data_IF_796501266216
#
_entry.id   IF_796501266216
#
_cell.length_a   1.000
_cell.length_b   1.000
_cell.length_c   1.000
_cell.angle_alpha   90.00
_cell.angle_beta   90.00
_cell.angle_gamma   90.00
#
_symmetry.space_group_name_H-M   'P 1'
#
loop_
_entity.id
_entity.type
_entity.pdbx_description
1 polymer ?
#
# COMPACT_ATOMS: atom_id res chain seq x y z
N UNK A 1 30.04 -2.42 44.81
CA UNK A 1 30.46 -1.25 44.04
C UNK A 1 31.01 -1.99 42.59
N UNK A 2 31.99 -2.92 42.47
CA UNK A 2 31.78 -3.64 41.25
C UNK A 2 31.37 -4.62 40.19
N UNK A 3 30.23 -4.58 40.90
CA UNK A 3 28.46 -5.26 39.93
C UNK A 3 28.11 -3.91 39.84
N UNK A 4 27.78 -2.67 40.17
CA UNK A 4 27.55 -1.89 39.86
C UNK A 4 28.37 -0.77 39.03
N UNK A 5 29.68 -0.71 38.83
CA UNK A 5 30.58 -0.18 37.68
C UNK A 5 30.61 -1.05 36.20
N UNK A 6 30.46 -2.71 36.48
CA UNK A 6 29.88 -3.54 35.37
C UNK A 6 28.35 -3.27 34.67
N UNK A 7 27.51 -3.13 35.44
CA UNK A 7 26.37 -2.93 35.29
C UNK A 7 26.32 -0.66 34.30
N UNK A 8 27.30 -0.22 34.43
CA UNK A 8 27.54 1.08 34.43
C UNK A 8 28.24 1.16 32.97
N UNK A 9 29.56 0.26 33.14
CA UNK A 9 30.15 -0.34 31.59
C UNK A 9 28.96 -0.86 30.41
N UNK A 10 28.60 -1.37 30.83
CA UNK A 10 27.01 -1.79 29.90
C UNK A 10 26.19 -1.25 29.12
N UNK A 11 25.81 -0.40 30.19
CA UNK A 11 24.78 0.32 30.18
C UNK A 11 25.59 1.19 28.59
N UNK A 12 26.93 2.24 29.06
CA UNK A 12 27.46 3.12 28.27
C UNK A 12 28.11 2.17 26.53
N UNK A 13 28.62 1.23 27.15
CA UNK A 13 29.02 0.68 25.94
C UNK A 13 27.69 0.48 24.90
N UNK A 14 26.55 -0.50 25.21
CA UNK A 14 25.04 -0.32 24.25
C UNK A 14 24.30 1.21 24.10
N UNK A 15 24.91 1.81 24.62
CA UNK A 15 24.47 3.25 24.66
C UNK A 15 25.29 4.01 23.44
N UNK A 16 26.51 4.03 23.64
CA UNK A 16 27.58 4.13 22.49
C UNK A 16 27.29 3.17 21.35
N UNK A 17 26.99 2.05 21.00
CA UNK A 17 26.53 0.98 20.10
C UNK A 17 25.38 1.83 19.57
N UNK A 18 24.25 1.68 20.81
CA UNK A 18 22.66 2.78 19.78
C UNK A 18 23.10 3.87 19.38
N UNK A 19 23.86 4.90 20.13
CA UNK A 19 24.03 6.06 19.49
C UNK A 19 24.93 6.10 17.74
N UNK A 20 26.18 4.85 18.00
CA UNK A 20 26.27 4.56 16.51
C UNK A 20 25.15 4.41 15.53
N UNK A 21 24.35 3.45 15.64
CA UNK A 21 23.11 3.09 14.68
C UNK A 21 22.40 4.00 14.56
N UNK A 22 21.54 4.85 15.27
CA UNK A 22 21.54 6.29 15.10
C UNK A 22 21.61 7.49 13.84
N UNK A 23 23.37 7.38 14.54
CA UNK A 23 24.02 8.32 13.84
C UNK A 23 24.24 7.35 12.23
N UNK A 24 24.49 6.52 12.19
CA UNK A 24 24.80 5.62 10.89
C UNK A 24 23.17 5.45 9.95
N UNK A 25 22.01 5.64 10.63
CA UNK A 25 20.82 5.61 9.97
C UNK A 25 20.19 6.96 10.01
N UNK A 26 21.00 8.02 10.17
CA UNK A 26 20.86 9.41 10.06
C UNK A 26 21.08 9.66 8.97
N UNK A 27 22.29 8.90 8.14
CA UNK A 27 23.08 8.62 6.36
C UNK A 27 21.79 8.79 5.56
N UNK A 28 21.76 9.84 4.72
CA UNK A 28 20.85 9.35 3.53
C UNK A 28 20.82 8.41 2.63
N UNK A 29 22.43 7.92 2.08
CA UNK A 29 22.36 6.17 1.74
C UNK A 29 21.87 5.16 2.36
N UNK A 30 21.95 5.21 3.60
CA UNK A 30 21.68 3.91 4.98
C UNK A 30 20.47 4.25 5.55
N UNK A 31 19.82 5.58 4.80
CA UNK A 31 18.52 5.36 5.31
C UNK A 31 17.36 4.89 4.86
N UNK A 32 17.54 5.42 3.45
CA UNK A 32 17.47 4.28 2.01
C UNK A 32 17.22 3.08 2.02
N UNK A 33 18.30 2.46 2.25
CA UNK A 33 18.20 0.75 2.35
C UNK A 33 17.77 0.26 3.38
N UNK A 34 18.11 1.15 4.58
CA UNK A 34 17.35 0.25 6.01
C UNK A 34 15.46 0.27 6.15
N UNK A 35 15.14 1.80 5.51
CA UNK A 35 13.79 2.14 5.21
C UNK A 35 13.24 1.08 3.92
N UNK A 36 13.44 1.34 2.81
CA UNK A 36 12.88 0.46 1.77
C UNK A 36 13.44 -1.09 2.01
N UNK A 37 14.93 -1.02 2.84
CA UNK A 37 14.87 -2.80 2.37
C UNK A 37 15.01 -3.43 1.02
N UNK A 38 15.38 -2.40 0.05
CA UNK A 38 14.98 -2.44 -1.43
C UNK A 38 15.89 -3.58 -2.02
N UNK A 39 17.38 -4.06 -1.60
CA UNK A 39 18.46 -4.91 -1.88
C UNK A 39 18.20 -6.12 -1.29
N UNK A 40 17.29 -5.88 -0.42
CA UNK A 40 17.04 -7.29 0.75
C UNK A 40 15.85 -7.98 -0.45
N UNK A 41 16.45 -8.90 -1.45
CA UNK A 41 15.42 -10.05 -1.72
C UNK A 41 15.28 -10.99 -0.68
N UNK A 42 13.91 -11.32 -0.23
CA UNK A 42 14.03 -11.93 0.84
C UNK A 42 13.98 -13.59 0.34
N UNK A 43 14.32 -13.92 -0.83
CA UNK A 43 14.36 -14.89 -1.54
C UNK A 43 15.68 -14.67 -2.59
N UNK A 44 17.31 -14.92 -2.71
CA UNK A 44 17.91 -14.98 -3.97
C UNK A 44 17.76 -15.84 -4.64
N UNK A 45 17.59 -15.27 -6.17
CA UNK A 45 17.69 -16.40 -7.47
C UNK A 45 16.23 -16.01 -7.79
N UNK A 46 15.35 -15.11 -7.65
CA UNK A 46 13.64 -15.42 -7.91
C UNK A 46 13.79 -14.92 -9.14
N UNK A 47 12.85 -16.17 -9.70
CA UNK A 47 12.71 -16.41 -11.39
C UNK A 47 11.32 -15.51 -11.84
N UNK A 48 11.56 -13.98 -11.44
CA UNK A 48 10.33 -12.89 -11.94
C UNK A 48 9.81 -13.13 -13.22
N UNK A 49 10.30 -13.05 -14.17
CA UNK A 49 9.78 -13.51 -15.72
C UNK A 49 9.13 -15.17 -15.29
N UNK A 50 9.10 -15.71 -14.71
CA UNK A 50 8.61 -17.41 -14.65
C UNK A 50 7.46 -17.12 -13.47
N UNK A 51 6.40 -16.67 -13.16
CA UNK A 51 4.96 -16.54 -12.35
C UNK A 51 4.89 -18.06 -11.50
N UNK A 52 4.28 -18.91 -12.59
CA UNK A 52 4.95 -19.98 -12.64
C UNK A 52 5.05 -20.89 -11.02
N UNK A 53 6.81 -20.17 -10.94
CA UNK A 53 7.26 -20.30 -9.38
C UNK A 53 6.89 -19.76 -8.44
N UNK A 54 6.21 -19.18 -8.48
CA UNK A 54 5.50 -18.53 -7.09
C UNK A 54 3.52 -18.92 -7.40
N UNK A 55 3.20 -19.73 -7.74
CA UNK A 55 2.35 -20.53 -7.57
C UNK A 55 0.93 -20.29 -8.24
N UNK A 56 1.25 -18.93 -9.85
CA UNK A 56 0.15 -19.25 -10.87
C UNK A 56 0.01 -20.15 -12.64
N UNK A 57 -0.90 -20.01 -12.60
CA UNK A 57 -1.23 -21.02 -14.10
C UNK A 57 -0.10 -20.22 -15.22
N UNK A 58 0.16 -21.34 -15.53
CA UNK A 58 0.87 -20.60 -17.05
C UNK A 58 0.48 -20.04 -18.02
N UNK A 59 0.84 -18.49 -18.17
CA UNK A 59 0.90 -17.34 -18.68
C UNK A 59 -0.73 -16.71 -17.84
N UNK A 60 -0.79 -17.09 -16.72
CA UNK A 60 -2.10 -16.52 -15.72
C UNK A 60 -1.30 -14.72 -15.88
N UNK A 61 -0.10 -15.02 -15.10
CA UNK A 61 0.99 -13.35 -15.14
C UNK A 61 1.28 -13.17 -16.40
N UNK A 62 1.37 -12.19 -16.72
CA UNK A 62 2.08 -11.48 -17.86
C UNK A 62 2.76 -10.48 -17.33
N UNK A 63 4.59 -10.78 -17.24
CA UNK A 63 5.25 -9.53 -17.28
C UNK A 63 5.33 -8.17 -18.09
N UNK A 64 5.90 -7.34 -17.89
CA UNK A 64 5.91 -6.24 -18.19
C UNK A 64 6.99 -5.62 -17.77
N UNK A 65 7.29 -4.25 -18.63
CA UNK A 65 8.08 -3.23 -18.22
C UNK A 65 7.47 -1.75 -18.73
N UNK A 66 7.13 -0.74 -17.61
CA UNK A 66 6.86 0.48 -17.85
C UNK A 66 7.73 1.60 -17.98
N UNK A 67 7.70 2.04 -18.61
CA UNK A 67 8.80 3.22 -18.85
C UNK A 67 8.51 4.55 -17.13
N UNK A 68 9.46 5.33 -17.25
CA UNK A 68 9.01 6.35 -15.77
C UNK A 68 9.18 7.44 -16.93
N UNK A 69 8.68 8.64 -16.97
CA UNK A 69 8.86 10.07 -17.27
C UNK A 69 10.41 10.17 -17.36
N UNK A 70 11.08 9.95 -16.23
CA UNK A 70 12.51 10.68 -16.19
C UNK A 70 13.55 9.28 -16.11
N UNK A 71 13.17 8.49 -16.86
CA UNK A 71 14.07 7.11 -17.30
C UNK A 71 14.36 5.99 -16.85
N UNK A 72 13.68 5.50 -15.78
CA UNK A 72 13.72 4.18 -14.84
C UNK A 72 12.77 3.34 -15.91
N UNK A 73 12.74 2.00 -15.57
CA UNK A 73 11.99 1.27 -15.97
C UNK A 73 11.71 0.25 -14.95
N UNK A 74 10.34 -0.12 -15.09
CA UNK A 74 9.59 -0.57 -13.83
C UNK A 74 9.18 -2.09 -14.41
N UNK A 75 9.44 -2.82 -13.36
CA UNK A 75 9.08 -4.24 -13.89
C UNK A 75 7.42 -4.45 -12.82
N UNK A 76 6.65 -5.27 -13.97
CA UNK A 76 5.36 -5.42 -13.18
C UNK A 76 4.79 -6.94 -13.98
N UNK A 77 3.81 -6.87 -13.12
CA UNK A 77 3.18 -8.07 -13.72
C UNK A 77 1.54 -7.81 -13.54
N UNK A 78 0.86 -8.19 -14.27
CA UNK A 78 -0.25 -8.06 -15.18
C UNK A 78 -0.91 -9.62 -14.58
N UNK A 79 -1.70 -9.65 -13.95
CA UNK A 79 -2.63 -10.78 -13.27
C UNK A 79 -4.12 -11.07 -13.97
N UNK A 80 -4.08 -12.10 -14.62
CA UNK A 80 -5.63 -12.03 -15.06
C UNK A 80 -6.55 -13.24 -13.91
N UNK A 81 -7.82 -12.72 -14.03
CA UNK A 81 -8.77 -13.68 -13.23
C UNK A 81 -8.79 -14.95 -13.67
N UNK A 82 -8.91 -15.88 -12.29
CA UNK A 82 -9.22 -17.06 -12.70
C UNK A 82 -10.20 -17.76 -13.92
N UNK A 83 -11.59 -16.41 -13.36
CA UNK A 83 -12.81 -17.11 -14.51
C UNK A 83 -12.45 -17.23 -15.85
N UNK A 84 -11.54 -15.91 -16.44
CA UNK A 84 -11.14 -15.49 -17.21
C UNK A 84 -10.03 -16.40 -18.02
N UNK A 85 -9.12 -17.15 -17.44
CA UNK A 85 -7.77 -18.15 -17.19
C UNK A 85 -8.90 -19.46 -17.60
N UNK A 86 -10.02 -19.91 -17.20
CA UNK A 86 -10.32 -21.01 -17.11
C UNK A 86 -11.28 -20.71 -18.36
N UNK A 87 -11.92 -19.89 -18.99
CA UNK A 87 -12.80 -19.63 -20.46
C UNK A 87 -11.57 -19.94 -21.38
N UNK A 88 -10.26 -19.20 -21.27
CA UNK A 88 -9.40 -19.18 -22.26
C UNK A 88 -7.87 -19.76 -22.20
N UNK A 89 -8.13 -21.32 -21.71
CA UNK A 89 -6.74 -22.06 -21.10
C UNK A 89 -6.21 -22.24 -21.90
N UNK A 90 -6.49 -22.89 -23.14
CA UNK A 90 -5.79 -23.53 -24.47
C UNK A 90 -5.32 -22.15 -25.13
N UNK A 91 -5.59 -21.05 -25.12
CA UNK A 91 -4.74 -19.83 -25.23
C UNK A 91 -3.98 -19.42 -24.63
N UNK A 92 -4.28 -19.12 -23.58
CA UNK A 92 -2.91 -18.94 -22.20
C UNK A 92 -1.72 -19.84 -22.02
N UNK A 93 -2.74 -21.04 -22.17
CA UNK A 93 -1.00 -22.38 -22.46
C UNK A 93 0.07 -22.01 -23.70
N UNK A 94 -0.97 -22.15 -25.11
CA UNK A 94 -0.09 -22.21 -26.01
C UNK A 94 0.57 -20.65 -26.05
N UNK A 95 -0.28 -19.28 -25.95
CA UNK A 95 0.73 -17.71 -26.21
C UNK A 95 2.35 -18.30 -25.61
N UNK A 96 2.71 -17.33 -26.41
CA UNK A 96 4.23 -17.00 -26.40
C UNK A 96 4.73 -16.06 -25.13
N UNK A 97 5.62 -16.24 -24.13
CA UNK A 97 5.71 -15.32 -23.47
C UNK A 97 6.00 -14.02 -23.87
N UNK A 98 7.12 -14.47 -24.78
CA UNK A 98 7.40 -12.97 -25.26
C UNK A 98 6.99 -11.98 -25.80
N UNK A 99 7.26 -10.93 -26.18
CA UNK A 99 6.78 -10.09 -27.21
C UNK A 99 5.91 -8.75 -26.36
N UNK A 100 5.17 -7.86 -27.07
CA UNK A 100 4.45 -6.88 -26.42
C UNK A 100 3.38 -7.09 -25.59
N UNK A 101 3.45 -6.53 -24.83
CA UNK A 101 2.57 -6.88 -24.11
C UNK A 101 0.88 -6.32 -24.39
N UNK A 102 0.40 -5.17 -25.12
CA UNK A 102 -0.34 -5.12 -26.32
C UNK A 102 -1.05 -6.41 -26.95
N UNK A 103 -0.64 -7.29 -27.63
CA UNK A 103 -0.35 -8.70 -28.59
C UNK A 103 -1.20 -9.55 -27.42
N UNK A 104 -0.48 -9.41 -26.13
CA UNK A 104 -1.12 -9.97 -25.37
C UNK A 104 -2.41 -10.51 -24.60
N UNK A 105 -3.06 -11.81 -24.78
CA UNK A 105 -4.87 -12.45 -23.96
C UNK A 105 -4.96 -11.56 -22.89
N UNK A 106 -4.13 -11.57 -21.65
CA UNK A 106 -4.19 -10.79 -20.75
C UNK A 106 -4.57 -9.41 -20.55
N UNK A 107 -3.37 -8.79 -21.69
CA UNK A 107 -4.00 -7.19 -22.18
C UNK A 107 -5.30 -7.21 -22.46
N UNK A 108 -5.46 -7.81 -23.69
CA UNK A 108 -6.75 -7.81 -24.69
C UNK A 108 -8.00 -8.00 -23.30
N UNK A 109 -7.77 -8.86 -22.71
CA UNK A 109 -8.84 -9.30 -21.75
C UNK A 109 -9.92 -8.36 -20.69
N UNK A 110 -8.38 -7.55 -20.35
CA UNK A 110 -8.36 -6.03 -19.41
C UNK A 110 -8.92 -4.86 -20.42
N UNK A 111 -8.73 -4.55 -21.71
CA UNK A 111 -8.93 -3.51 -22.31
C UNK A 111 -10.40 -3.62 -23.46
N UNK A 112 -10.51 -4.69 -23.65
CA UNK A 112 -11.64 -5.18 -24.48
C UNK A 112 -12.98 -4.88 -23.86
N UNK A 113 -12.89 -5.48 -22.73
CA UNK A 113 -14.07 -5.45 -21.78
C UNK A 113 -14.21 -4.47 -21.03
N UNK A 114 -15.60 -3.58 -21.08
CA UNK A 114 -15.81 -2.56 -20.60
C UNK A 114 -16.41 -2.64 -19.21
N UNK A 115 -16.41 -3.46 -18.43
CA UNK A 115 -16.83 -4.08 -17.55
C UNK A 115 -15.55 -4.94 -16.52
N UNK A 116 -14.39 -4.35 -17.56
CA UNK A 116 -13.37 -5.52 -16.64
C UNK A 116 -13.15 -4.20 -15.73
N UNK A 117 -12.40 -4.51 -14.40
CA UNK A 117 -11.68 -3.26 -13.54
C UNK A 117 -10.10 -4.08 -13.26
N UNK A 118 -9.60 -2.72 -12.60
CA UNK A 118 -8.11 -2.87 -12.82
C UNK A 118 -7.77 -2.26 -11.28
N UNK A 119 -6.96 -3.43 -10.40
CA UNK A 119 -6.56 -2.90 -9.07
C UNK A 119 -5.30 -2.43 -9.50
N UNK A 120 -4.77 -1.57 -9.07
CA UNK A 120 -3.69 -1.37 -9.06
C UNK A 120 -2.53 -1.34 -7.54
N UNK A 121 -1.68 -2.37 -7.02
CA UNK A 121 -1.26 -2.54 -5.78
C UNK A 121 0.33 -2.25 -5.43
N UNK A 122 -0.10 -1.61 -4.35
CA UNK A 122 1.35 -0.94 -3.94
C UNK A 122 1.97 -1.62 -2.84
N UNK A 123 3.25 -2.50 -2.93
CA UNK A 123 3.09 -3.08 -2.34
C UNK A 123 4.57 -1.98 -1.27
N UNK A 124 4.57 -2.98 0.02
CA UNK A 124 4.98 -2.24 1.44
C UNK A 124 6.46 -2.65 1.31
N UNK A 125 7.31 -2.53 1.68
CA UNK A 125 8.86 -2.88 1.94
C UNK A 125 9.53 -3.90 2.21
N UNK A 126 10.40 -3.71 1.33
CA UNK A 126 11.25 -5.01 1.21
C UNK A 126 10.35 -5.93 -0.05
N UNK A 127 11.26 -7.22 -0.37
CA UNK A 127 10.66 -8.18 -1.15
C UNK A 127 10.72 -7.27 -2.81
N UNK A 128 9.68 -8.89 -3.33
CA UNK A 128 9.17 -8.05 -4.63
C UNK A 128 7.78 -8.56 -5.01
N UNK A 129 7.06 -8.25 -6.60
CA UNK A 129 6.23 -8.58 -7.07
C UNK A 129 5.89 -10.09 -6.37
N UNK A 130 7.12 -10.73 -6.82
CA UNK A 130 7.03 -12.49 -6.58
C UNK A 130 7.15 -13.03 -4.95
N UNK A 131 7.10 -12.02 -4.00
CA UNK A 131 6.98 -12.31 -2.86
C UNK A 131 5.55 -13.16 -2.14
N UNK A 132 6.10 -14.61 -1.78
CA UNK A 132 4.75 -15.56 -1.55
C UNK A 132 3.20 -14.93 -1.12
N UNK A 133 3.77 -14.00 -0.41
CA UNK A 133 2.18 -13.20 0.58
C UNK A 133 1.51 -12.65 -0.32
N UNK A 134 2.42 -11.83 -1.07
CA UNK A 134 1.76 -10.96 -2.09
C UNK A 134 1.51 -11.65 -3.35
N UNK A 135 1.80 -12.83 -3.90
CA UNK A 135 1.21 -14.06 -4.82
C UNK A 135 -0.24 -14.35 -4.04
N UNK A 136 -0.61 -14.93 -2.88
CA UNK A 136 -1.35 -15.25 -2.54
C UNK A 136 -2.35 -13.89 -2.34
N UNK A 137 -2.22 -12.70 -2.12
CA UNK A 137 -3.02 -11.38 -1.51
C UNK A 137 -3.57 -11.40 -3.11
N UNK A 138 -2.76 -11.42 -4.54
CA UNK A 138 -3.53 -11.33 -5.81
C UNK A 138 -4.40 -12.41 -5.88
N UNK A 139 -4.36 -13.42 -5.72
CA UNK A 139 -5.55 -14.21 -5.65
C UNK A 139 -6.61 -14.22 -5.01
N UNK A 140 -6.42 -13.30 -3.78
CA UNK A 140 -7.53 -13.44 -2.93
C UNK A 140 -8.19 -12.09 -3.18
N UNK A 141 -7.83 -11.29 -3.83
CA UNK A 141 -8.52 -9.60 -4.20
C UNK A 141 -9.50 -9.67 -5.47
N UNK A 142 -8.99 -10.60 -6.29
CA UNK A 142 -9.73 -10.67 -7.53
C UNK A 142 -10.64 -12.15 -6.90
N UNK A 143 -10.95 -12.74 -5.78
CA UNK A 143 -11.43 -13.89 -5.86
C UNK A 143 -12.88 -13.68 -6.01
N UNK A 144 -13.44 -12.67 -5.11
CA UNK A 144 -14.95 -11.85 -5.14
C UNK A 144 -15.44 -11.93 -6.62
N UNK A 145 -14.72 -10.94 -7.48
CA UNK A 145 -15.19 -11.20 -8.93
C UNK A 145 -14.27 -11.79 -10.01
N UNK A 146 -14.44 -13.04 -10.24
CA UNK A 146 -12.88 -13.99 -10.96
C UNK A 146 -13.23 -13.81 -11.99
N UNK A 147 -14.30 -12.93 -12.82
CA UNK A 147 -14.44 -12.62 -14.18
C UNK A 147 -14.02 -11.09 -14.37
N UNK A 148 -13.77 -10.50 -13.47
CA UNK A 148 -13.80 -8.68 -13.92
C UNK A 148 -12.83 -8.16 -13.16
N UNK A 149 -12.04 -8.93 -12.17
CA UNK A 149 -10.79 -7.84 -11.64
C UNK A 149 -9.33 -8.16 -11.92
N UNK A 150 -8.71 -7.45 -12.70
CA UNK A 150 -7.59 -7.99 -12.91
C UNK A 150 -6.36 -7.22 -11.60
N UNK A 151 -5.29 -7.55 -11.62
CA UNK A 151 -4.11 -7.33 -10.60
C UNK A 151 -2.93 -6.52 -11.72
N UNK A 152 -2.62 -5.34 -11.88
CA UNK A 152 -1.15 -5.07 -11.98
C UNK A 152 -0.64 -4.79 -10.48
N UNK A 153 0.57 -5.30 -10.47
CA UNK A 153 1.42 -5.26 -9.01
C UNK A 153 2.74 -4.99 -10.21
N UNK A 154 3.20 -3.79 -9.45
CA UNK A 154 5.04 -3.19 -9.69
C UNK A 154 6.10 -3.07 -8.73
N UNK A 155 7.09 -3.22 -9.15
CA UNK A 155 8.41 -3.10 -8.30
C UNK A 155 8.77 -1.70 -8.48
N UNK A 156 9.03 -1.24 -7.34
CA UNK A 156 9.34 -0.02 -7.29
C UNK A 156 10.45 0.39 -7.78
N UNK A 157 10.87 1.44 -8.06
CA UNK A 157 12.67 1.55 -8.80
C UNK A 157 13.48 1.07 -7.66
N UNK A 158 14.54 0.44 -8.01
CA UNK A 158 15.36 -0.29 -7.17
C UNK A 158 14.87 -1.71 -6.23
N UNK A 159 13.75 -2.06 -6.63
CA UNK A 159 13.27 -3.24 -6.09
C UNK A 159 13.05 -4.30 -7.59
N UNK A 160 12.83 -5.80 -6.74
CA UNK A 160 13.26 -6.74 -7.60
C UNK A 160 13.92 -6.19 -9.55
N UNK A 161 12.96 -6.19 -10.53
CA UNK A 161 13.93 -6.24 -12.07
C UNK A 161 13.79 -4.82 -11.92
N UNK A 162 12.86 -3.55 -11.16
CA UNK A 162 12.62 -2.50 -11.55
C UNK A 162 14.29 -1.82 -11.57
N UNK A 163 14.73 -0.75 -12.26
CA UNK A 163 16.42 -0.06 -12.48
C UNK A 163 16.05 1.23 -11.47
N UNK A 164 17.26 1.95 -11.32
CA UNK A 164 16.97 3.23 -10.73
C UNK A 164 17.21 2.88 -8.72
N UNK A 165 17.20 4.09 -7.91
CA UNK A 165 17.63 3.51 -6.27
C UNK A 165 15.92 4.59 -6.07
N UNK A 166 15.58 3.70 -4.67
CA UNK A 166 14.27 4.30 -4.11
C UNK A 166 14.36 5.88 -3.03
N UNK A 167 13.69 6.77 -3.55
CA UNK A 167 13.38 8.10 -2.71
C UNK A 167 11.72 8.12 -2.62
N UNK A 168 11.73 9.09 -2.04
CA UNK A 168 9.95 9.48 -2.03
C UNK A 168 9.76 9.91 -3.45
N UNK A 169 10.22 10.93 -3.82
CA UNK A 169 10.07 11.80 -5.18
C UNK A 169 10.07 10.35 -6.11
N UNK A 170 11.31 9.68 -6.60
CA UNK A 170 11.31 9.01 -7.39
C UNK A 170 10.28 7.65 -7.36
N UNK A 171 9.84 7.31 -6.11
CA UNK A 171 8.55 6.49 -6.05
C UNK A 171 7.46 7.18 -6.14
N UNK A 172 7.36 8.42 -5.92
CA UNK A 172 6.14 8.96 -6.79
C UNK A 172 5.94 9.03 -7.70
N UNK A 173 6.75 9.25 -8.50
CA UNK A 173 6.94 8.97 -10.38
C UNK A 173 7.05 7.82 -10.86
N UNK A 174 7.33 6.80 -10.19
CA UNK A 174 6.85 5.29 -10.46
C UNK A 174 5.54 5.38 -10.39
N UNK A 175 4.95 5.66 -9.22
CA UNK A 175 3.33 5.46 -9.10
C UNK A 175 2.38 6.57 -10.35
N UNK A 176 2.73 7.67 -10.37
CA UNK A 176 2.27 8.68 -11.78
C UNK A 176 2.51 7.48 -12.85
N UNK A 177 3.62 7.32 -13.60
CA UNK A 177 4.09 6.49 -14.74
C UNK A 177 2.81 5.28 -14.81
N UNK A 178 2.90 4.34 -13.94
CA UNK A 178 1.85 3.42 -13.44
C UNK A 178 0.40 3.46 -13.84
N UNK A 179 0.03 4.50 -13.17
CA UNK A 179 -1.45 4.97 -13.47
C UNK A 179 -1.62 5.23 -14.85
N UNK A 180 -0.65 6.76 -14.91
CA UNK A 180 -0.45 6.78 -16.68
C UNK A 180 -0.53 5.89 -18.01
N UNK A 181 0.74 4.48 -17.40
CA UNK A 181 0.53 3.69 -18.19
C UNK A 181 -0.87 2.79 -18.07
N UNK A 182 -1.58 2.69 -17.45
CA UNK A 182 -2.68 1.87 -16.81
C UNK A 182 -3.86 2.63 -17.79
N UNK A 183 -3.99 4.20 -17.98
CA UNK A 183 -5.31 4.90 -17.79
C UNK A 183 -4.78 5.47 -20.00
N UNK A 184 -3.77 5.95 -19.97
CA UNK A 184 -3.23 6.05 -21.41
C UNK A 184 -3.20 5.19 -22.15
N UNK A 185 -1.75 4.29 -21.79
CA UNK A 185 -1.70 3.24 -23.13
C UNK A 185 -2.21 2.16 -23.19
N UNK A 186 -2.93 1.45 -21.73
CA UNK A 186 -4.32 0.63 -21.76
C UNK A 186 -5.40 1.24 -21.71
N UNK A 187 -6.02 2.19 -21.70
CA UNK A 187 -7.18 3.19 -21.84
C UNK A 187 -8.54 2.30 -21.31
N UNK A 188 -7.81 2.29 -19.65
CA UNK A 188 -8.81 2.45 -18.57
C UNK A 188 -9.02 3.28 -17.48
N UNK A 189 -10.57 3.47 -17.66
CA UNK A 189 -10.55 4.88 -16.74
C UNK A 189 -10.54 4.31 -15.68
N UNK A 190 -10.40 5.45 -14.95
CA UNK A 190 -9.72 6.33 -13.70
C UNK A 190 -11.04 5.62 -12.49
N UNK A 191 -12.07 5.81 -13.32
CA UNK A 191 -12.96 5.17 -12.30
C UNK A 191 -13.63 3.93 -12.42
N UNK A 192 -11.73 2.98 -13.26
CA UNK A 192 -12.48 1.62 -12.79
C UNK A 192 -11.10 1.22 -12.29
N UNK A 193 -10.24 1.93 -11.82
CA UNK A 193 -9.04 2.18 -11.43
C UNK A 193 -9.35 2.10 -9.73
N UNK A 194 -8.87 1.07 -8.79
CA UNK A 194 -8.86 0.35 -7.18
C UNK A 194 -7.12 0.75 -6.89
N UNK A 195 -6.75 1.48 -6.18
CA UNK A 195 -5.58 1.90 -5.60
C UNK A 195 -5.29 1.11 -4.35
N UNK A 196 -5.03 -0.07 -4.62
CA UNK A 196 -4.99 -0.76 -2.86
C UNK A 196 -3.28 -0.87 -2.77
N UNK A 197 -3.34 -0.67 -1.25
CA UNK A 197 -1.91 -0.36 -0.92
C UNK A 197 -1.60 -1.12 0.41
N UNK A 198 -0.44 -1.43 0.88
CA UNK A 198 0.11 -1.87 2.33
C UNK A 198 1.09 -1.22 2.58
N UNK A 199 1.12 -0.94 4.31
CA UNK A 199 2.15 -0.33 5.02
C UNK A 199 3.04 0.50 4.09
N UNK A 200 4.38 1.02 3.58
CA UNK A 200 4.67 1.62 2.51
C UNK A 200 4.21 2.14 1.26
N UNK A 201 3.17 0.99 1.07
CA UNK A 201 2.92 1.43 -0.18
C UNK A 201 1.28 2.33 -0.30
N UNK A 202 0.81 2.59 1.07
CA UNK A 202 -0.15 3.53 1.81
C UNK A 202 0.33 4.70 1.45
N UNK A 203 1.38 5.12 2.07
CA UNK A 203 2.23 6.47 1.67
C UNK A 203 2.05 7.10 0.12
N UNK A 204 2.39 5.73 -0.35
CA UNK A 204 2.49 6.45 -2.14
C UNK A 204 1.29 5.99 -3.04
N UNK A 205 0.86 5.48 -2.68
CA UNK A 205 -1.08 5.09 -3.16
C UNK A 205 -1.74 6.71 -3.22
N UNK A 206 -1.63 7.05 -2.00
CA UNK A 206 -2.04 8.44 -1.40
C UNK A 206 -1.17 9.43 -2.21
N UNK A 207 0.27 10.04 -2.35
CA UNK A 207 0.89 10.46 -2.92
C UNK A 207 0.53 10.50 -4.50
N UNK A 208 -0.31 9.56 -5.07
CA UNK A 208 0.08 9.31 -6.38
C UNK A 208 -2.00 9.76 -6.27
N UNK A 209 -2.50 9.72 -4.99
CA UNK A 209 -4.12 9.78 -5.45
C UNK A 209 -4.15 11.72 -5.04
N UNK A 210 -3.35 12.39 -4.57
CA UNK A 210 -2.97 13.69 -4.73
C UNK A 210 -2.76 14.15 -5.57
N UNK A 211 -1.85 12.85 -6.26
CA UNK A 211 -1.32 14.03 -7.76
C UNK A 211 -2.52 14.37 -8.87
N UNK A 212 -3.31 13.28 -9.12
CA UNK A 212 -4.46 13.01 -9.69
C UNK A 212 -5.45 13.66 -9.71
N UNK A 213 -5.95 13.97 -8.71
CA UNK A 213 -7.37 14.76 -7.99
C UNK A 213 -6.65 16.06 -7.99
N UNK A 214 -5.54 16.19 -8.02
CA UNK A 214 -4.66 17.94 -8.49
C UNK A 214 -4.79 18.30 -9.74
N UNK A 215 -5.00 17.46 -10.85
CA UNK A 215 -4.96 17.85 -11.89
C UNK A 215 -6.10 18.58 -12.41
N UNK A 216 -6.33 19.26 -13.79
CA UNK A 216 -7.57 19.61 -13.45
C UNK A 216 -7.85 19.20 -15.71
N UNK A 217 -8.83 18.77 -16.34
CA UNK A 217 -9.32 17.90 -14.93
C UNK A 217 -9.37 17.21 -13.94
N UNK A 218 -9.71 17.03 -12.79
CA UNK A 218 -9.53 16.03 -11.87
C UNK A 218 -9.77 14.45 -12.39
N UNK A 219 -8.87 13.94 -11.68
CA UNK A 219 -9.05 11.97 -11.76
C UNK A 219 -9.40 11.68 -11.06
N UNK A 220 -10.99 11.23 -10.48
CA UNK A 220 -11.03 10.30 -9.03
C UNK A 220 -10.48 8.92 -9.46
N UNK A 221 -10.57 8.08 -8.31
CA UNK A 221 -10.52 6.70 -9.02
C UNK A 221 -11.66 5.87 -8.61
N UNK A 222 -11.70 4.71 -9.09
CA UNK A 222 -13.01 4.11 -8.26
C UNK A 222 -12.85 3.52 -6.68
N UNK A 223 -11.57 3.82 -6.06
CA UNK A 223 -11.82 3.62 -4.13
C UNK A 223 -10.42 3.54 -3.93
N UNK A 224 -9.96 4.20 -2.58
CA UNK A 224 -8.70 3.87 -2.80
C UNK A 224 -8.56 2.97 -1.18
N UNK A 225 -8.25 1.65 -0.95
CA UNK A 225 -7.57 0.48 -0.27
C UNK A 225 -6.25 0.36 0.62
N UNK A 226 -6.40 1.07 2.28
CA UNK A 226 -5.45 1.20 2.76
C UNK A 226 -5.01 0.55 4.00
N UNK A 227 -4.15 -0.35 3.74
CA UNK A 227 -3.80 -1.58 4.81
C UNK A 227 -2.63 -1.15 5.66
N UNK A 228 -2.80 -1.15 6.77
CA UNK A 228 -1.71 -0.98 8.13
C UNK A 228 -1.17 0.68 7.44
N UNK A 229 -1.73 1.47 7.27
CA UNK A 229 -1.59 2.43 7.08
C UNK A 229 -0.74 3.18 8.50
N UNK A 230 0.24 4.40 7.72
CA UNK A 230 0.44 5.75 9.34
C UNK A 230 0.55 6.68 8.52
N UNK A 231 0.23 7.53 9.48
CA UNK A 231 0.09 9.31 9.04
C UNK A 231 1.33 9.77 8.33
N UNK A 232 2.61 9.64 9.03
CA UNK A 232 3.87 9.63 8.47
C UNK A 232 4.68 8.57 8.58
N UNK A 233 5.58 8.72 8.18
CA UNK A 233 7.42 8.05 8.36
C UNK A 233 7.68 7.94 9.34
N UNK A 234 7.88 9.10 9.73
CA UNK A 234 8.34 9.45 11.38
C UNK A 234 7.52 9.18 12.06
N UNK A 235 6.13 8.86 12.05
CA UNK A 235 5.10 8.72 13.43
C UNK A 235 5.47 6.76 13.36
N UNK A 236 5.64 6.43 12.04
CA UNK A 236 5.55 4.70 11.74
C UNK A 236 6.98 4.67 12.46
N UNK A 237 7.96 5.15 12.50
CA UNK A 237 9.54 4.73 12.83
C UNK A 237 9.51 5.26 14.39
N UNK A 238 8.76 6.04 15.06
CA UNK A 238 8.73 6.29 16.39
C UNK A 238 7.90 5.33 16.78
N UNK A 239 7.11 4.29 16.27
CA UNK A 239 5.95 3.68 16.74
C UNK A 239 6.73 1.76 16.72
N UNK A 240 7.73 1.88 15.81
CA UNK A 240 8.18 0.84 15.60
C UNK A 240 9.05 -0.03 16.30
N UNK A 241 8.86 -1.01 17.02
CA UNK A 241 9.99 -2.35 17.93
C UNK A 241 10.22 -3.16 17.15
N UNK A 242 11.44 -3.57 17.60
CA UNK A 242 12.09 -4.81 16.94
C UNK A 242 11.37 -5.93 17.46
N UNK A 243 11.10 -7.18 16.73
CA UNK A 243 10.46 -8.31 17.44
C UNK A 243 9.15 -7.92 18.18
N UNK A 244 8.05 -6.80 17.86
CA UNK A 244 7.41 -6.42 18.86
C UNK A 244 7.60 -6.23 20.38
N UNK A 245 8.71 -6.17 20.48
CA UNK A 245 8.78 -5.86 22.14
C UNK A 245 10.22 -4.92 22.56
N UNK A 246 10.80 -4.28 21.45
CA UNK A 246 12.49 -3.76 21.47
C UNK A 246 12.01 -2.55 20.49
N UNK A 247 11.51 -1.48 21.73
CA UNK A 247 11.08 0.09 20.66
C UNK A 247 12.49 0.83 20.22
N UNK A 248 13.05 0.44 19.46
CA UNK A 248 13.87 0.81 19.29
C UNK A 248 14.63 2.03 19.11
N UNK A 249 13.42 3.23 18.85
CA UNK A 249 13.75 4.94 19.32
C UNK A 249 13.10 5.60 20.47
N UNK A 250 12.83 4.30 21.20
CA UNK A 250 12.42 4.81 22.64
C UNK A 250 13.42 5.37 23.36
N UNK A 251 14.51 4.89 23.84
CA UNK A 251 15.80 6.48 24.43
C UNK A 251 15.97 7.69 23.77
N UNK A 252 15.62 8.18 22.31
CA UNK A 252 15.22 9.45 21.95
C UNK A 252 14.18 9.66 22.64
N UNK A 253 13.20 9.12 23.09
CA UNK A 253 12.22 10.24 23.51
C UNK A 253 12.73 10.86 25.16
N UNK A 254 13.82 10.36 25.65
CA UNK A 254 14.05 11.13 26.84
C UNK A 254 15.40 12.22 25.97
N UNK A 255 15.34 12.28 25.15
CA UNK A 255 15.93 13.98 24.88
C UNK A 255 15.57 14.67 23.21
N UNK A 256 14.59 15.25 23.79
CA UNK A 256 13.91 16.40 22.86
C UNK A 256 14.61 16.66 21.59
N UNK A 257 15.75 17.73 22.22
CA UNK A 257 17.02 18.00 20.93
C UNK A 257 17.27 16.84 20.29
N UNK A 258 17.61 15.69 20.52
CA UNK A 258 18.40 14.65 19.64
C UNK A 258 17.55 14.01 18.88
N UNK A 259 15.96 13.87 19.68
CA UNK A 259 14.74 13.56 18.74
C UNK A 259 14.37 14.35 17.64
N UNK A 260 14.49 15.80 18.26
CA UNK A 260 14.06 16.94 17.37
C UNK A 260 15.42 16.84 15.81
N UNK A 261 16.90 17.02 16.24
CA UNK A 261 17.69 16.60 15.34
C UNK A 261 17.52 15.55 14.77
N UNK A 262 17.03 14.12 14.98
CA UNK A 262 17.33 13.00 13.85
C UNK A 262 15.87 12.92 12.82
N UNK A 263 14.85 13.86 13.09
CA UNK A 263 13.89 13.68 12.98
C UNK A 263 14.04 15.23 11.87
N UNK A 264 14.76 16.13 11.55
CA UNK A 264 15.05 17.06 10.64
C UNK A 264 16.32 16.07 9.45
N UNK A 265 16.54 14.88 10.13
CA UNK A 265 17.52 14.43 9.00
C UNK A 265 16.58 13.26 8.36
N UNK A 266 15.28 12.69 8.72
CA UNK A 266 14.36 11.99 7.55
C UNK A 266 14.13 12.39 6.90
N UNK A 267 14.54 12.19 5.46
CA UNK A 267 13.66 13.11 4.12
C UNK A 267 12.99 12.49 3.75
N UNK A 268 12.74 11.06 3.61
CA UNK A 268 11.48 10.14 3.01
C UNK A 268 10.54 10.38 4.33
N UNK A 269 9.72 11.42 4.29
CA UNK A 269 8.71 11.22 5.39
C UNK A 269 7.26 10.94 5.24
N UNK A 270 6.81 10.90 4.06
CA UNK A 270 5.52 9.69 3.57
C UNK A 270 4.25 10.59 4.24
N UNK A 271 4.13 11.93 3.91
CA UNK A 271 2.96 12.66 4.60
C UNK A 271 1.83 11.84 4.36
N UNK A 272 1.18 10.70 4.65
CA UNK A 272 0.03 10.38 4.12
C UNK A 272 -1.34 11.17 4.73
N UNK A 273 -1.33 11.90 6.01
CA UNK A 273 -2.33 12.16 6.70
C UNK A 273 -2.40 14.00 5.87
N UNK A 274 -1.28 14.65 5.37
CA UNK A 274 -1.86 15.80 4.72
C UNK A 274 -2.24 15.78 3.53
N UNK A 275 -1.83 14.59 2.43
CA UNK A 275 -2.35 14.04 1.03
C UNK A 275 -3.73 13.48 1.20
N UNK A 276 -3.75 13.08 2.18
CA UNK A 276 -5.49 12.40 2.61
C UNK A 276 -6.13 13.64 2.73
N UNK A 277 -5.79 14.73 3.29
CA UNK A 277 -6.35 16.21 3.26
C UNK A 277 -6.97 16.38 2.31
N UNK A 278 -5.44 16.80 1.25
CA UNK A 278 -5.93 17.36 -0.35
C UNK A 278 -6.80 16.30 -0.93
N UNK A 279 -6.84 14.91 -0.98
CA UNK A 279 -7.67 13.97 -1.34
C UNK A 279 -9.19 14.26 -1.25
N UNK A 280 -9.52 14.27 0.11
CA UNK A 280 -10.93 14.17 0.68
C UNK A 280 -11.21 15.34 0.01
N UNK A 281 -10.79 16.36 0.72
CA UNK A 281 -11.00 18.15 0.30
C UNK A 281 -11.50 18.12 -1.36
N UNK A 282 -10.08 17.44 -2.31
CA UNK A 282 -10.82 17.78 -3.80
C UNK A 282 -12.02 17.22 -4.14
N UNK A 283 -11.56 16.13 -3.61
CA UNK A 283 -12.61 14.94 -4.20
C UNK A 283 -14.12 15.29 -4.38
N UNK A 284 -15.14 15.25 -5.15
CA UNK A 284 -16.31 14.99 -4.99
C UNK A 284 -17.14 14.03 -4.80
N UNK A 285 -16.69 12.47 -5.45
CA UNK A 285 -16.97 11.25 -5.18
C UNK A 285 -15.62 10.56 -4.81
N UNK A 286 -15.54 9.89 -3.34
CA UNK A 286 -14.38 9.42 -2.61
C UNK A 286 -15.13 8.17 -1.86
N UNK A 287 -14.34 7.20 -2.63
CA UNK A 287 -14.43 5.94 -1.68
C UNK A 287 -13.04 5.31 -1.32
N UNK A 288 -12.71 5.51 0.39
CA UNK A 288 -11.65 5.59 1.04
C UNK A 288 -12.07 4.83 2.28
N UNK A 289 -11.16 3.42 2.26
CA UNK A 289 -10.98 2.18 2.89
C UNK A 289 -9.95 2.03 3.77
N UNK A 290 -9.72 2.43 5.41
CA UNK A 290 -8.64 2.06 5.75
C UNK A 290 -9.08 0.25 6.42
N UNK A 291 -7.96 -0.72 6.31
CA UNK A 291 -8.22 -2.09 6.91
C UNK A 291 -7.10 -2.50 7.68
N UNK A 292 -7.27 -2.76 8.97
CA UNK A 292 -6.04 -2.83 10.08
C UNK A 292 -6.58 -4.05 11.10
N UNK A 293 -5.67 -4.74 11.26
CA UNK A 293 -5.50 -5.98 12.53
C UNK A 293 -5.10 -5.14 13.65
N UNK A 294 -5.81 -5.65 14.96
CA UNK A 294 -5.45 -5.59 15.87
C UNK A 294 -4.09 -5.74 16.71
N UNK A 295 -3.67 -7.29 16.04
CA UNK A 295 -3.00 -8.19 16.01
C UNK A 295 -1.67 -7.66 15.20
N UNK A 296 -1.72 -6.27 14.34
CA UNK A 296 -0.18 -5.76 13.96
C UNK A 296 0.71 -5.69 14.98
N UNK A 297 1.74 -6.00 14.82
CA UNK A 297 3.04 -5.81 15.25
C UNK A 297 4.48 -4.85 15.02
N UNK A 298 3.97 -4.37 14.03
CA UNK A 298 4.71 -3.97 12.97
C UNK A 298 4.16 -2.82 13.19
N UNK A 299 2.95 -2.24 12.98
CA UNK A 299 2.16 -0.60 12.73
C UNK A 299 0.72 -1.24 13.67
N UNK A 300 1.05 -0.19 14.58
CA UNK A 300 -0.41 -0.01 15.65
C UNK A 300 -1.36 0.41 14.95
N UNK A 301 -2.80 -0.08 15.13
CA UNK A 301 -3.93 0.23 14.66
C UNK A 301 -4.35 1.41 14.77
N UNK A 302 -3.91 2.36 16.09
CA UNK A 302 -4.50 3.04 16.06
C UNK A 302 -3.89 4.50 15.04
N UNK A 303 -3.09 4.26 14.24
CA UNK A 303 -2.67 4.93 13.04
C UNK A 303 -3.62 5.06 11.84
N UNK A 304 -4.55 4.01 11.65
CA UNK A 304 -5.53 4.28 11.07
C UNK A 304 -7.01 4.77 11.92
N UNK A 305 -6.94 4.63 13.62
CA UNK A 305 -7.82 5.20 13.31
C UNK A 305 -7.63 7.17 13.62
N UNK A 306 -6.57 7.55 13.84
CA UNK A 306 -6.11 8.89 13.30
C UNK A 306 -5.90 9.27 11.99
N UNK A 307 -5.85 8.42 10.97
CA UNK A 307 -5.68 8.37 9.74
C UNK A 307 -7.27 8.69 9.27
N UNK A 308 -8.17 8.07 9.74
CA UNK A 308 -9.30 8.06 10.00
C UNK A 308 -10.45 9.21 10.13
N UNK A 309 -9.58 9.82 11.56
CA UNK A 309 -10.46 11.20 12.38
C UNK A 309 -9.60 12.25 10.61
N UNK A 310 -8.68 12.10 10.67
CA UNK A 310 -8.01 13.24 9.71
C UNK A 310 -9.16 13.16 8.77
N UNK A 311 -9.05 12.16 7.78
CA UNK A 311 -10.08 12.23 6.64
C UNK A 311 -11.84 12.44 6.98
N UNK A 312 -12.35 12.33 7.60
CA UNK A 312 -13.70 12.62 8.39
C UNK A 312 -13.81 14.32 8.82
N UNK A 313 -12.55 14.28 9.78
CA UNK A 313 -12.71 15.64 9.93
C UNK A 313 -12.86 17.01 8.76
N UNK A 314 -11.90 16.60 7.55
CA UNK A 314 -11.95 17.77 6.57
C UNK A 314 -12.92 17.66 5.55
N UNK A 315 -13.99 16.77 5.98
CA UNK A 315 -15.19 16.33 5.05
C UNK A 315 -16.34 17.72 5.33
N UNK A 316 -15.89 18.40 6.38
CA UNK A 316 -16.55 19.43 6.25
C UNK A 316 -15.80 20.90 6.39
N UNK A 317 -16.27 22.15 6.41
CA UNK A 317 -15.19 23.57 6.36
C UNK A 317 -14.80 24.16 7.46
N UNK A 318 -15.86 23.90 8.93
CA UNK A 318 -15.55 24.26 9.75
C UNK A 318 -14.21 23.32 10.80
N UNK A 319 -14.43 22.27 9.96
CA UNK A 319 -13.78 20.79 10.67
C UNK A 319 -14.35 20.60 12.40
N UNK A 320 -14.18 19.21 12.21
CA UNK A 320 -14.43 18.30 13.58
C UNK A 320 -13.83 18.11 14.70
N UNK A 321 -14.68 18.18 15.66
CA UNK A 321 -13.28 17.77 16.99
C UNK A 321 -13.25 16.22 16.94
N UNK A 322 -12.37 16.04 17.99
CA UNK A 322 -12.57 14.63 17.75
C UNK A 322 -13.53 13.61 18.17
N UNK A 323 -14.55 14.28 19.70
CA UNK A 323 -15.56 14.09 20.36
C UNK A 323 -16.82 13.93 18.80
N UNK A 324 -16.70 15.26 18.13
CA UNK A 324 -17.84 14.91 17.35
C UNK A 324 -17.68 13.36 16.42
N UNK A 325 -16.43 13.52 15.73
CA UNK A 325 -16.23 12.22 14.53
C UNK A 325 -17.12 11.00 15.66
N UNK A 326 -16.49 10.74 16.63
CA UNK A 326 -16.77 9.94 17.43
C UNK A 326 -18.14 9.59 18.13
N UNK A 327 -18.49 10.62 18.03
CA UNK A 327 -20.30 10.67 18.23
C UNK A 327 -21.24 10.41 16.88
N UNK A 328 -20.55 10.88 15.72
CA UNK A 328 -21.57 10.32 14.72
C UNK A 328 -21.04 9.38 13.30
N UNK A 329 -19.70 9.34 13.79
CA UNK A 329 -19.31 7.47 13.02
C UNK A 329 -20.47 6.68 13.39
N UNK A 330 -20.54 5.90 12.29
CA UNK A 330 -21.42 5.15 12.25
C UNK A 330 -20.60 3.44 12.88
N UNK A 331 -20.74 2.92 13.57
CA UNK A 331 -20.16 1.65 14.14
C UNK A 331 -20.84 0.23 14.11
N UNK A 332 -20.11 -0.70 13.03
CA UNK A 332 -20.75 -2.29 13.11
C UNK A 332 -19.70 -2.92 14.10
N UNK A 333 -20.17 -3.56 15.17
CA UNK A 333 -19.93 -4.51 15.93
C UNK A 333 -19.64 -6.04 15.38
N UNK A 334 -18.60 -6.59 14.61
CA UNK A 334 -18.21 -7.79 14.15
C UNK A 334 -18.19 -8.48 15.53
N UNK A 335 -17.81 -8.48 16.58
CA UNK A 335 -17.85 -9.29 17.88
C UNK A 335 -15.99 -9.99 17.33
N UNK A 336 -15.81 -11.32 17.56
CA UNK A 336 -14.24 -11.73 16.29
C UNK A 336 -13.93 -10.98 15.85
N UNK A 337 -14.99 -10.90 14.32
CA UNK A 337 -14.81 -10.31 13.38
C UNK A 337 -13.60 -8.93 13.47
N UNK A 338 -13.95 -8.27 14.80
CA UNK A 338 -13.53 -7.07 14.87
C UNK A 338 -14.55 -5.65 15.01
N UNK A 339 -14.40 -4.52 14.43
CA UNK A 339 -15.52 -3.50 14.14
C UNK A 339 -15.16 -3.11 13.14
N UNK A 340 -16.64 -1.97 12.68
CA UNK A 340 -16.51 -1.00 11.54
C UNK A 340 -16.63 0.23 11.96
N UNK A 341 -16.07 1.19 11.31
CA UNK A 341 -16.36 2.64 11.70
C UNK A 341 -16.92 3.16 9.95
N UNK A 342 -17.50 3.75 10.25
CA UNK A 342 -18.00 4.27 8.65
C UNK A 342 -18.60 5.83 8.86
N UNK A 343 -18.03 6.79 8.16
CA UNK A 343 -18.31 8.37 7.82
C UNK A 343 -18.47 8.05 6.53
N UNK A 344 -19.89 9.13 6.40
CA UNK A 344 -20.93 9.45 4.85
C UNK A 344 -20.64 10.79 5.08
N UNK A 345 -20.67 11.42 4.18
CA UNK A 345 -20.50 12.75 3.87
C UNK A 345 -20.79 13.18 1.69
N UNK A 346 -21.88 13.66 1.91
CA UNK A 346 -22.04 13.64 0.47
C UNK A 346 -22.06 12.25 -0.31
N UNK A 347 -21.29 12.00 -1.52
CA UNK A 347 -20.71 11.11 -1.95
C UNK A 347 -19.27 10.64 -1.70
N UNK A 348 -18.84 10.88 -0.78
CA UNK A 348 -17.61 10.79 0.13
C UNK A 348 -17.73 9.39 1.37
N UNK A 349 -17.55 8.29 0.95
CA UNK A 349 -17.58 7.60 1.76
C UNK A 349 -16.43 7.10 2.25
N UNK A 350 -15.47 7.01 3.52
CA UNK A 350 -14.65 6.38 4.57
C UNK A 350 -15.16 5.48 5.55
N UNK A 351 -14.70 4.29 5.21
CA UNK A 351 -14.74 3.71 6.12
C UNK A 351 -13.34 2.84 6.46
N UNK A 352 -13.64 2.24 7.82
CA UNK A 352 -12.32 1.86 8.58
C UNK A 352 -13.03 1.04 9.32
N UNK A 353 -11.71 -0.53 8.80
CA UNK A 353 -12.25 -1.97 8.97
C UNK A 353 -11.11 -2.54 10.03
N UNK A 354 -11.27 -2.77 11.04
CA UNK A 354 -10.69 -3.03 12.22
C UNK A 354 -10.52 -4.52 12.52
N UNK A 355 -9.86 -5.35 12.23
CA UNK A 355 -10.01 -7.07 12.30
C UNK A 355 -9.14 -7.22 13.32
N UNK A 356 -9.65 -8.61 14.45
CA UNK A 356 -8.67 -8.65 15.63
C UNK A 356 -7.93 -9.39 15.30
N UNK A 357 -7.44 -10.33 14.20
CA UNK A 357 -6.64 -11.25 13.62
C UNK A 357 -5.79 -11.24 12.16
N UNK A 358 -4.70 -11.67 11.93
CA UNK A 358 -4.05 -11.79 10.52
C UNK A 358 -2.83 -10.95 10.74
N UNK A 359 -2.51 -9.83 11.74
CA UNK A 359 -1.09 -9.24 11.47
C UNK A 359 -0.94 -8.55 10.89
N UNK A 360 0.25 -8.23 10.39
CA UNK A 360 0.82 -6.89 9.15
C UNK A 360 0.47 -7.61 7.73
N UNK A 361 0.43 -8.84 7.44
CA UNK A 361 1.23 -9.51 6.55
C UNK A 361 -0.52 -10.23 6.07
N UNK A 362 -0.68 -11.19 7.22
CA UNK A 362 -2.07 -12.50 6.84
C UNK A 362 -3.09 -11.58 6.35
N UNK A 363 -3.38 -10.50 7.17
CA UNK A 363 -4.64 -9.84 6.82
C UNK A 363 -5.01 -9.61 4.80
N UNK A 364 -3.99 -9.43 4.64
CA UNK A 364 -4.12 -8.84 2.88
C UNK A 364 -4.86 -9.97 2.09
N UNK A 365 -4.62 -11.51 2.60
CA UNK A 365 -5.36 -12.63 2.27
C UNK A 365 -6.97 -12.79 2.56
N UNK A 366 -7.35 -12.08 3.27
CA UNK A 366 -8.56 -12.32 4.44
C UNK A 366 -9.89 -11.77 3.45
N UNK A 367 -11.06 -12.12 3.60
CA UNK A 367 -12.30 -12.19 3.34
C UNK A 367 -12.58 -10.64 3.30
N UNK A 368 -12.56 -9.72 4.25
CA UNK A 368 -12.25 -8.10 4.86
C UNK A 368 -11.54 -7.58 3.48
N UNK A 369 -10.98 -8.04 2.81
CA UNK A 369 -10.18 -7.15 1.53
C UNK A 369 -10.94 -7.26 0.54
N UNK A 370 -11.34 -8.74 -0.04
CA UNK A 370 -11.85 -9.12 -1.05
C UNK A 370 -13.14 -8.37 -1.24
N UNK A 371 -14.17 -8.32 -0.33
CA UNK A 371 -15.46 -7.77 -0.02
C UNK A 371 -14.93 -5.96 0.39
N UNK A 372 -14.20 -5.60 0.66
CA UNK A 372 -13.77 -3.85 0.27
C UNK A 372 -13.24 -3.87 -1.41
N UNK A 373 -13.16 -4.58 -1.30
CA UNK A 373 -12.73 -4.37 -3.43
C UNK A 373 -13.98 -4.58 -3.84
N UNK A 374 -14.84 -5.47 -3.64
CA UNK A 374 -16.15 -5.48 -4.42
C UNK A 374 -17.11 -4.18 -3.79
N UNK A 375 -16.87 -3.88 -2.58
CA UNK A 375 -17.64 -2.71 -2.37
C UNK A 375 -16.87 -1.42 -3.37
N UNK A 376 -15.55 -1.08 -3.32
CA UNK A 376 -15.35 0.20 -3.89
C UNK A 376 -15.46 0.25 -5.54
N UNK A 377 -15.67 -1.04 -5.92
CA UNK A 377 -16.35 -1.23 -7.27
C UNK A 377 -17.61 -1.34 -7.64
N UNK A 378 -18.26 -1.43 -6.65
CA UNK A 378 -19.83 -1.51 -6.32
C UNK A 378 -20.06 -2.65 -7.11
N UNK A 379 -19.43 -3.64 -7.47
CA UNK A 379 -19.49 -4.83 -7.79
C UNK A 379 -21.00 -5.82 -7.63
N UNK A 380 -21.26 -5.23 -6.36
CA UNK A 380 -22.42 -6.53 -5.32
C UNK A 380 -23.92 -5.68 -5.61
N UNK A 381 -24.24 -4.71 -6.86
CA UNK A 381 -25.28 -3.97 -7.25
C UNK A 381 -25.73 -4.07 -6.30
N UNK A 382 -25.90 -3.59 -5.15
CA UNK A 382 -26.48 -2.79 -4.04
C UNK A 382 -25.90 -1.52 -3.76
N UNK A 383 -26.49 -0.78 -4.72
CA UNK A 383 -26.91 0.68 -4.27
C UNK A 383 -27.47 0.47 -3.00
N UNK A 384 -26.81 1.75 -2.38
CA UNK A 384 -27.53 2.22 -1.71
C UNK A 384 -28.51 1.65 -0.70
N UNK A 385 -28.40 0.59 0.26
CA UNK A 385 -29.35 0.03 0.86
C UNK A 385 -29.09 0.63 2.48
N UNK A 386 -29.14 1.59 2.57
CA UNK A 386 -29.71 1.95 4.25
C UNK A 386 -27.88 2.67 4.97
#
# INVERSE_FOLDING_TARGET
>A
MALLENIGAGIVALSGVWIFCVALASRRFIQRHVFYLHKLPIWWGQRLDDPETFGFLRNQVTPLRIPTTDGERLYAWLVSPLALYEKHETTFQKEDRKGDIKTKLAFKLLTDDPEAHLIIYFHGNAGTVGQTRRTETYRMISSGASSKIHVLAFDYRGFGKSTGTPTEQGLIADAISVIDWARKEAGIPSTRILLLAQSLGTGLACAAADHFISLEPKVPFAGIILCAAFPSATKAFQSYSVGGFLPLLAPLRLFPSLEAWFRRRIKDTWMTDERLVNIVRRSDRLRLTFIHATSDKVIPCRMSDELFYVAANVTTTAGLTRMEVEERKEVIDLGEGGWVNKWVSGDKIIRKEIVKYGGHNGIMKWAPFSLAVLRNFELSGIEGQN
#
